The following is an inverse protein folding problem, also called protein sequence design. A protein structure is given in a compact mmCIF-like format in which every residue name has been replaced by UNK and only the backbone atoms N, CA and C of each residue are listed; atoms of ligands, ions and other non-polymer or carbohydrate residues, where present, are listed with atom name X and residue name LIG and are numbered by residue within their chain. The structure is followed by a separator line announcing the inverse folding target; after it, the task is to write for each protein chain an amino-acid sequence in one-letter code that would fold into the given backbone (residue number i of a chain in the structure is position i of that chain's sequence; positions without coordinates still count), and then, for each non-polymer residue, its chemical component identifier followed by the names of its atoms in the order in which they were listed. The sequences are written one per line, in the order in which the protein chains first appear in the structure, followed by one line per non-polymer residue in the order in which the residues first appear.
data_IF_305753134236
#
_entry.id   IF_305753134236
#
_cell.length_a   1.000
_cell.length_b   1.000
_cell.length_c   1.000
_cell.angle_alpha   90.00
_cell.angle_beta   90.00
_cell.angle_gamma   90.00
#
_symmetry.space_group_name_H-M   'P 1'
#
loop_
_entity.id
_entity.type
_entity.pdbx_description
1 polymer ?
#
# COMPACT_ATOMS: atom_id res chain seq x y z
N UNK A 1 41.03 -6.33 -28.59
CA UNK A 1 39.64 -6.11 -29.15
C UNK A 1 39.30 -7.01 -27.81
N UNK A 2 38.58 -6.24 -27.05
CA UNK A 2 37.39 -7.04 -25.63
C UNK A 2 36.45 -7.51 -26.46
N UNK A 3 35.81 -8.44 -26.58
CA UNK A 3 34.59 -8.93 -27.08
C UNK A 3 33.71 -8.54 -26.16
N UNK A 4 32.37 -7.79 -26.67
CA UNK A 4 30.97 -7.54 -26.32
C UNK A 4 31.09 -8.12 -24.97
N UNK A 5 30.60 -9.47 -24.98
CA UNK A 5 30.96 -10.34 -23.74
C UNK A 5 31.51 -9.79 -22.65
N UNK A 6 32.94 -9.54 -22.50
CA UNK A 6 33.63 -8.87 -21.66
C UNK A 6 33.50 -7.85 -21.00
N UNK A 7 33.38 -6.73 -21.85
CA UNK A 7 32.86 -5.29 -21.81
C UNK A 7 31.77 -5.28 -20.81
N UNK A 8 30.32 -6.06 -21.13
CA UNK A 8 29.18 -6.05 -20.42
C UNK A 8 29.61 -6.82 -18.77
N UNK A 9 30.56 -7.64 -18.94
CA UNK A 9 30.74 -7.84 -17.26
C UNK A 9 31.42 -6.81 -16.45
N UNK A 10 32.40 -6.61 -16.93
CA UNK A 10 33.33 -5.86 -16.14
C UNK A 10 31.86 -4.38 -15.65
N UNK A 11 31.11 -4.19 -16.78
CA UNK A 11 30.17 -2.70 -16.86
C UNK A 11 29.33 -3.16 -15.14
N UNK A 12 29.03 -4.33 -15.01
CA UNK A 12 28.35 -4.71 -14.03
C UNK A 12 28.77 -4.93 -12.82
N UNK A 13 30.09 -4.40 -12.73
CA UNK A 13 30.80 -4.18 -11.14
C UNK A 13 30.94 -2.68 -10.79
N UNK A 14 30.91 -2.14 -12.04
CA UNK A 14 31.29 -0.55 -11.73
C UNK A 14 30.06 -0.27 -11.09
N UNK A 15 30.55 1.07 -10.06
CA UNK A 15 29.18 1.50 -9.45
C UNK A 15 28.83 2.93 -10.50
N UNK A 16 27.93 3.84 -10.39
CA UNK A 16 27.25 4.72 -10.95
C UNK A 16 28.22 5.50 -11.42
N UNK A 17 29.52 6.21 -10.27
CA UNK A 17 30.12 7.03 -10.48
C UNK A 17 31.32 6.73 -11.23
N UNK A 18 31.91 5.66 -11.28
CA UNK A 18 33.04 4.56 -11.89
C UNK A 18 32.33 4.67 -13.22
N UNK A 19 30.94 4.48 -13.53
CA UNK A 19 30.73 4.37 -14.84
C UNK A 19 30.69 5.62 -15.68
N UNK A 20 30.21 6.78 -14.99
CA UNK A 20 30.36 8.39 -14.74
C UNK A 20 31.73 8.87 -15.40
N UNK A 21 32.52 8.18 -14.83
CA UNK A 21 34.06 8.48 -14.95
C UNK A 21 34.34 8.33 -16.20
N UNK A 22 34.90 7.13 -16.73
CA UNK A 22 34.57 6.76 -17.95
C UNK A 22 33.93 7.46 -19.45
N UNK A 23 32.84 7.76 -18.76
CA UNK A 23 31.91 8.37 -20.09
C UNK A 23 32.77 9.68 -20.02
N UNK A 24 33.83 10.00 -19.34
CA UNK A 24 33.92 11.75 -19.27
C UNK A 24 35.25 11.69 -19.91
N UNK A 25 36.17 10.82 -19.65
CA UNK A 25 37.40 10.26 -20.24
C UNK A 25 37.48 10.17 -21.50
N UNK A 26 36.86 9.24 -22.32
CA UNK A 26 37.32 9.43 -23.68
C UNK A 26 36.06 9.38 -24.43
N UNK A 27 36.05 10.02 -25.95
CA UNK A 27 34.95 9.35 -26.78
C UNK A 27 34.57 8.51 -27.31
N UNK A 28 35.62 7.38 -27.24
CA UNK A 28 35.70 6.14 -27.39
C UNK A 28 34.91 5.41 -26.60
N UNK A 29 35.40 5.76 -25.13
CA UNK A 29 34.36 4.93 -24.01
C UNK A 29 32.85 5.37 -23.94
N UNK A 30 32.34 6.49 -24.28
CA UNK A 30 31.35 7.07 -24.19
C UNK A 30 30.26 6.41 -25.39
N UNK A 31 31.23 5.57 -26.32
CA UNK A 31 30.22 5.33 -27.51
C UNK A 31 30.01 3.93 -27.35
N UNK A 32 30.91 3.30 -26.70
CA UNK A 32 30.86 1.70 -26.24
C UNK A 32 29.68 1.63 -24.92
N UNK A 33 29.55 2.48 -24.20
CA UNK A 33 29.10 2.52 -22.81
C UNK A 33 27.51 3.10 -23.22
N UNK A 34 27.44 4.27 -23.96
CA UNK A 34 26.39 4.33 -24.08
C UNK A 34 25.57 3.22 -25.39
N UNK A 35 25.83 2.45 -25.87
CA UNK A 35 25.39 1.62 -26.60
C UNK A 35 24.86 0.32 -25.46
N UNK A 36 25.72 -0.09 -24.72
CA UNK A 36 25.59 -0.68 -23.82
C UNK A 36 24.60 -0.73 -22.68
N UNK A 37 24.25 0.98 -22.01
CA UNK A 37 23.83 1.21 -21.29
C UNK A 37 22.38 2.11 -21.34
N UNK A 38 21.80 2.58 -22.75
CA UNK A 38 21.04 2.72 -23.35
C UNK A 38 19.55 2.09 -23.24
N UNK A 39 19.72 0.93 -22.75
CA UNK A 39 18.39 -0.14 -22.88
C UNK A 39 18.78 -0.87 -21.57
N UNK A 40 19.63 -0.50 -20.48
CA UNK A 40 19.93 -1.30 -19.20
C UNK A 40 20.08 -0.81 -18.17
N UNK A 41 20.52 0.48 -17.90
CA UNK A 41 20.86 0.92 -16.80
C UNK A 41 20.21 2.24 -16.49
N UNK A 42 19.47 2.57 -15.22
CA UNK A 42 19.46 3.52 -14.62
C UNK A 42 20.68 4.63 -13.74
N UNK A 43 21.77 5.52 -14.59
CA UNK A 43 22.33 5.94 -13.99
C UNK A 43 21.70 7.44 -12.93
N UNK A 44 22.54 6.72 -11.37
CA UNK A 44 22.11 8.03 -10.56
C UNK A 44 22.90 9.25 -10.40
N UNK A 45 22.26 10.18 -10.05
CA UNK A 45 23.14 11.71 -10.39
C UNK A 45 22.83 12.18 -8.97
N UNK A 46 23.50 11.89 -8.21
CA UNK A 46 23.13 12.47 -6.55
C UNK A 46 23.16 13.83 -6.98
N UNK A 47 22.52 14.67 -6.44
CA UNK A 47 22.34 16.37 -6.75
C UNK A 47 23.75 17.15 -7.56
N UNK A 48 24.07 16.16 -8.78
CA UNK A 48 24.48 16.62 -9.52
C UNK A 48 23.80 17.32 -10.89
N UNK A 49 23.74 18.29 -10.69
CA UNK A 49 22.89 18.61 -12.11
C UNK A 49 22.84 19.02 -13.19
N UNK A 50 23.90 19.29 -13.41
CA UNK A 50 25.42 19.56 -14.65
C UNK A 50 25.33 17.98 -15.40
N UNK A 51 26.23 17.08 -14.51
CA UNK A 51 26.52 16.01 -15.00
C UNK A 51 25.35 15.41 -15.69
N UNK A 52 24.17 15.28 -15.04
CA UNK A 52 22.88 15.10 -15.03
C UNK A 52 22.71 15.03 -16.74
N UNK A 53 22.35 16.50 -16.59
CA UNK A 53 21.42 17.40 -17.69
C UNK A 53 22.42 16.75 -18.60
N UNK A 54 24.00 16.95 -18.79
CA UNK A 54 24.90 16.23 -20.19
C UNK A 54 24.50 14.44 -20.73
N UNK A 55 24.66 13.99 -19.41
CA UNK A 55 24.57 12.64 -19.87
C UNK A 55 23.14 12.40 -19.96
N UNK A 56 21.92 12.99 -19.74
CA UNK A 56 20.99 13.27 -20.67
C UNK A 56 20.79 13.29 -22.27
N UNK A 57 21.92 14.42 -22.14
CA UNK A 57 21.66 14.98 -23.83
C UNK A 57 22.66 13.93 -24.41
N UNK A 58 23.62 12.94 -23.58
CA UNK A 58 24.13 11.74 -24.76
C UNK A 58 23.39 10.90 -24.81
N UNK A 59 22.19 10.37 -23.98
CA UNK A 59 20.40 9.69 -24.72
C UNK A 59 20.58 8.90 -23.34
N UNK A 60 21.64 8.77 -22.40
CA UNK A 60 21.15 8.08 -20.96
C UNK A 60 20.25 8.25 -20.26
N UNK A 61 19.87 7.02 -19.81
CA UNK A 61 18.29 7.41 -18.97
C UNK A 61 19.13 7.28 -17.70
N UNK A 62 18.48 8.89 -16.84
CA UNK A 62 19.55 9.31 -15.71
C UNK A 62 18.73 9.40 -14.49
N UNK A 63 18.60 9.05 -13.75
CA UNK A 63 17.87 9.44 -12.46
C UNK A 63 18.98 10.89 -11.34
N UNK A 64 17.82 11.73 -11.38
CA UNK A 64 18.52 12.84 -10.28
C UNK A 64 17.88 13.30 -9.19
N UNK A 65 18.08 13.10 -7.94
CA UNK A 65 17.56 13.50 -6.89
C UNK A 65 18.08 15.10 -6.52
N UNK A 66 17.01 15.85 -6.09
CA UNK A 66 17.50 17.01 -6.08
C UNK A 66 16.78 17.54 -4.84
N UNK A 67 16.17 16.82 -3.69
CA UNK A 67 15.11 16.54 -2.55
C UNK A 67 15.90 17.65 -1.52
N UNK A 68 15.23 18.70 -1.07
CA UNK A 68 15.61 19.61 -0.11
C UNK A 68 16.74 20.34 -0.70
N UNK A 69 16.50 20.60 -1.86
CA UNK A 69 17.65 21.95 -2.47
C UNK A 69 16.86 22.72 -2.69
N UNK A 70 17.70 24.53 -3.13
CA UNK A 70 17.61 25.66 -3.67
C UNK A 70 17.06 25.42 -4.93
N UNK A 71 16.62 24.39 -5.81
CA UNK A 71 16.70 24.41 -6.77
C UNK A 71 15.14 25.29 -7.44
N UNK A 72 15.75 26.28 -8.36
CA UNK A 72 13.88 26.89 -8.82
C UNK A 72 14.30 26.71 -10.45
N UNK A 73 15.20 27.10 -10.94
CA UNK A 73 15.50 26.62 -12.77
C UNK A 73 15.61 25.67 -12.60
N UNK A 74 14.57 24.31 -13.71
CA UNK A 74 15.02 23.15 -14.50
C UNK A 74 15.22 23.10 -16.09
N UNK A 75 15.17 24.33 -16.24
CA UNK A 75 15.31 23.90 -18.00
C UNK A 75 16.39 23.12 -18.16
N UNK A 76 17.81 22.98 -17.85
CA UNK A 76 18.45 21.75 -18.56
C UNK A 76 18.02 20.19 -18.12
N UNK A 77 17.33 20.27 -17.50
CA UNK A 77 16.77 18.66 -17.11
C UNK A 77 15.19 18.07 -17.60
N UNK A 78 15.31 18.58 -18.72
CA UNK A 78 14.09 18.11 -19.89
C UNK A 78 14.11 16.89 -20.45
N UNK A 79 15.24 16.18 -20.49
CA UNK A 79 15.75 14.86 -20.64
C UNK A 79 15.98 13.52 -19.85
N UNK A 80 16.03 14.31 -19.11
CA UNK A 80 16.10 13.46 -17.45
C UNK A 80 15.09 12.00 -17.58
N UNK A 81 15.59 11.02 -17.04
CA UNK A 81 14.67 10.10 -17.39
C UNK A 81 13.34 10.01 -15.58
N UNK A 82 14.29 10.03 -14.87
CA UNK A 82 13.58 9.85 -13.64
C UNK A 82 14.49 11.46 -12.47
N UNK A 83 13.71 12.37 -11.95
CA UNK A 83 13.16 13.30 -11.47
C UNK A 83 12.88 13.49 -10.46
N UNK A 84 13.71 13.47 -9.23
CA UNK A 84 13.05 14.01 -8.07
C UNK A 84 13.24 15.56 -7.73
N UNK A 85 12.39 16.66 -7.47
CA UNK A 85 12.10 17.75 -7.11
C UNK A 85 11.53 18.08 -5.55
N UNK A 86 11.20 16.83 -4.99
CA UNK A 86 10.15 17.11 -3.69
C UNK A 86 10.91 17.79 -2.86
N UNK A 87 10.17 19.37 -2.30
CA UNK A 87 10.64 20.07 -1.37
C UNK A 87 11.57 20.83 -1.67
N UNK A 88 11.47 21.15 -3.27
CA UNK A 88 12.32 22.34 -3.36
C UNK A 88 11.81 23.82 -4.31
N UNK A 89 12.09 24.64 -4.59
CA UNK A 89 11.56 25.93 -5.22
C UNK A 89 11.04 26.33 -6.36
N UNK A 90 10.61 25.08 -7.38
CA UNK A 90 10.70 24.97 -8.38
C UNK A 90 8.70 25.65 -8.46
N UNK A 91 8.63 26.44 -9.49
CA UNK A 91 6.88 26.71 -9.81
C UNK A 91 6.97 26.38 -11.37
N UNK A 92 8.05 26.29 -12.07
CA UNK A 92 7.74 26.53 -13.47
C UNK A 92 8.64 25.14 -14.09
N UNK A 93 7.78 24.23 -14.64
CA UNK A 93 7.72 22.98 -15.27
C UNK A 93 7.63 22.63 -16.49
N UNK A 94 7.02 23.93 -17.10
CA UNK A 94 7.36 23.46 -18.69
C UNK A 94 7.65 22.83 -19.61
N UNK A 95 9.03 22.71 -19.22
CA UNK A 95 10.12 22.07 -19.54
C UNK A 95 10.33 20.14 -19.90
N UNK A 96 9.74 20.19 -18.45
CA UNK A 96 9.85 18.69 -17.76
C UNK A 96 8.89 17.52 -18.54
N UNK A 97 7.98 18.03 -19.54
CA UNK A 97 6.91 17.32 -20.21
C UNK A 97 7.29 15.83 -20.86
N UNK A 98 9.11 15.87 -21.34
CA UNK A 98 9.12 14.14 -21.17
C UNK A 98 9.95 13.40 -20.64
N UNK A 99 10.12 13.76 -19.05
CA UNK A 99 10.16 13.29 -17.82
C UNK A 99 9.63 12.35 -17.60
N UNK A 100 10.17 10.86 -17.57
CA UNK A 100 9.13 9.59 -17.49
C UNK A 100 8.85 9.44 -16.32
N UNK A 101 9.94 9.60 -14.75
CA UNK A 101 9.10 9.56 -13.87
C UNK A 101 9.49 10.88 -12.88
N UNK A 102 8.56 11.91 -12.70
CA UNK A 102 8.72 12.81 -12.09
C UNK A 102 8.13 13.44 -10.91
N UNK A 103 8.67 13.43 -9.93
CA UNK A 103 8.37 13.78 -8.37
C UNK A 103 8.47 15.29 -7.95
N UNK A 104 7.33 16.29 -7.91
CA UNK A 104 6.98 17.45 -7.82
C UNK A 104 6.37 17.91 -6.28
N UNK A 105 6.16 16.76 -4.96
CA UNK A 105 5.77 16.67 -4.15
C UNK A 105 6.04 18.01 -3.11
N UNK A 106 5.47 18.48 -2.33
CA UNK A 106 5.61 19.83 -1.64
C UNK A 106 6.71 20.95 -2.27
N UNK A 107 5.74 21.17 -3.21
CA UNK A 107 6.33 22.36 -4.48
C UNK A 107 5.41 23.30 -4.34
N UNK A 108 6.13 24.34 -4.64
CA UNK A 108 4.79 25.59 -5.31
C UNK A 108 4.22 25.54 -6.46
N UNK A 109 4.41 24.15 -7.26
CA UNK A 109 4.00 23.97 -8.43
C UNK A 109 2.24 24.46 -8.43
N UNK A 110 1.66 25.40 -9.88
CA UNK A 110 0.33 25.43 -10.12
C UNK A 110 0.00 24.88 -11.70
N UNK A 111 0.63 25.39 -12.06
CA UNK A 111 0.64 24.77 -13.71
C UNK A 111 1.29 23.59 -14.42
N UNK A 112 0.45 22.64 -14.66
CA UNK A 112 1.20 20.81 -14.88
C UNK A 112 0.74 20.68 -16.47
N UNK A 113 0.36 21.87 -16.81
CA UNK A 113 -0.19 21.84 -18.53
C UNK A 113 0.59 20.95 -19.65
N UNK A 114 1.79 21.21 -19.02
CA UNK A 114 2.84 20.42 -20.21
C UNK A 114 3.39 19.22 -19.88
N UNK A 115 2.47 18.50 -18.40
CA UNK A 115 3.22 17.26 -17.97
C UNK A 115 2.41 16.19 -18.50
N UNK A 116 1.47 15.86 -19.55
CA UNK A 116 0.53 15.49 -19.90
C UNK A 116 1.62 13.74 -20.85
N UNK A 117 2.44 13.80 -20.51
CA UNK A 117 3.51 12.49 -21.17
C UNK A 117 4.50 11.91 -20.30
N UNK A 118 4.48 12.53 -19.22
CA UNK A 118 5.05 12.28 -17.48
C UNK A 118 4.36 10.82 -17.21
N UNK A 119 4.88 9.93 -17.46
CA UNK A 119 4.27 8.54 -17.24
C UNK A 119 3.75 8.18 -15.47
N UNK A 120 5.05 8.62 -14.44
CA UNK A 120 4.46 8.60 -13.24
C UNK A 120 4.89 10.14 -12.53
N UNK A 121 4.04 10.74 -12.20
CA UNK A 121 3.48 11.93 -11.96
C UNK A 121 3.26 11.98 -10.47
N UNK A 122 3.80 12.47 -8.90
CA UNK A 122 3.60 13.04 -7.89
C UNK A 122 3.60 14.40 -7.99
N UNK A 123 2.50 15.13 -7.60
CA UNK A 123 1.78 16.17 -7.63
C UNK A 123 1.43 16.72 -5.93
N UNK A 124 1.42 15.45 -4.81
CA UNK A 124 1.00 15.40 -3.41
C UNK A 124 1.46 16.92 -2.69
N UNK A 125 0.70 17.17 -2.40
CA UNK A 125 0.78 18.72 -1.58
C UNK A 125 1.44 20.47 -2.20
N UNK A 126 0.99 19.91 -3.37
CA UNK A 126 1.27 20.75 -4.22
C UNK A 126 -0.16 22.02 -4.47
N UNK A 127 0.17 23.04 -5.25
CA UNK A 127 -0.63 23.99 -5.47
C UNK A 127 -1.99 24.06 -6.24
N UNK A 128 -1.17 23.15 -7.48
CA UNK A 128 -2.26 22.59 -8.54
C UNK A 128 -3.95 22.33 -8.24
N UNK A 129 -4.60 22.96 -9.08
CA UNK A 129 -6.40 23.00 -9.01
C UNK A 129 -6.65 22.39 -10.60
N UNK A 130 -5.63 22.42 -11.06
CA UNK A 130 -6.46 22.06 -12.48
C UNK A 130 -5.41 21.01 -13.21
N UNK A 131 -6.06 19.82 -13.25
CA UNK A 131 -5.67 18.71 -14.02
C UNK A 131 -5.98 17.82 -14.83
N UNK A 132 -6.99 18.81 -15.70
CA UNK A 132 -7.59 18.45 -17.16
C UNK A 132 -6.61 18.01 -17.91
N UNK A 133 -5.47 18.14 -18.49
CA UNK A 133 -4.19 17.73 -19.30
C UNK A 133 -3.52 16.00 -18.96
N UNK A 134 -3.95 15.83 -17.87
CA UNK A 134 -3.37 14.79 -17.08
C UNK A 134 -3.99 13.43 -17.04
N UNK A 135 -4.90 13.01 -17.88
CA UNK A 135 -5.60 12.01 -18.22
C UNK A 135 -4.88 10.66 -18.55
N UNK A 136 -3.79 11.01 -19.68
CA UNK A 136 -2.64 9.84 -20.10
C UNK A 136 -1.20 9.51 -19.06
N UNK A 137 -1.74 10.04 -18.19
CA UNK A 137 -0.56 9.55 -16.93
C UNK A 137 -0.88 8.36 -16.09
N UNK A 138 0.15 7.67 -16.11
CA UNK A 138 -0.51 6.07 -15.62
C UNK A 138 -0.58 6.13 -14.16
N UNK A 139 0.23 6.81 -13.46
CA UNK A 139 0.77 6.45 -12.55
C UNK A 139 0.57 8.13 -11.67
N UNK A 140 -0.58 8.91 -11.08
CA UNK A 140 -0.41 9.77 -10.23
C UNK A 140 -0.63 10.32 -8.84
N UNK A 141 -0.67 11.23 -8.09
CA UNK A 141 -0.55 11.67 -6.70
C UNK A 141 -0.80 12.42 -6.82
N UNK A 142 -2.08 12.63 -6.30
CA UNK A 142 -2.92 13.90 -6.22
C UNK A 142 -3.03 14.24 -4.90
N UNK A 143 -2.25 13.38 -4.07
CA UNK A 143 -2.81 13.97 -2.70
C UNK A 143 -2.55 14.52 -1.77
N UNK A 144 -3.75 15.37 -0.50
CA UNK A 144 -3.22 16.72 0.13
C UNK A 144 -3.73 18.08 -1.29
N UNK A 145 -3.91 17.80 -2.12
CA UNK A 145 -4.46 18.92 -3.11
C UNK A 145 -5.21 19.43 -3.18
N UNK A 146 -5.54 20.99 -4.06
CA UNK A 146 -6.77 21.73 -4.15
C UNK A 146 -8.12 21.22 -5.02
N UNK A 147 -7.18 20.21 -5.96
CA UNK A 147 -8.17 19.01 -6.93
C UNK A 147 -9.75 18.78 -6.62
N UNK A 148 -10.72 18.98 -7.04
CA UNK A 148 -12.07 18.94 -7.15
C UNK A 148 -12.71 18.26 -8.28
N UNK A 149 -12.15 18.63 -9.81
CA UNK A 149 -12.54 18.07 -10.84
C UNK A 149 -11.51 17.22 -11.48
N UNK A 150 -11.76 16.01 -11.51
CA UNK A 150 -11.03 14.75 -11.90
C UNK A 150 -11.74 14.12 -13.25
N UNK A 151 -12.71 14.68 -13.96
CA UNK A 151 -13.57 14.15 -14.72
C UNK A 151 -13.03 13.57 -15.90
N UNK A 152 -11.37 14.18 -16.28
CA UNK A 152 -10.39 14.00 -17.81
C UNK A 152 -9.60 12.97 -16.99
N UNK A 153 -9.47 12.37 -16.08
CA UNK A 153 -8.58 11.40 -15.33
C UNK A 153 -9.20 9.72 -15.40
N UNK A 154 -9.92 9.86 -16.32
CA UNK A 154 -11.03 8.65 -15.96
C UNK A 154 -10.03 7.35 -16.39
N UNK A 155 -8.53 7.54 -17.29
CA UNK A 155 -7.96 6.57 -18.21
C UNK A 155 -6.90 6.44 -17.04
N UNK A 156 -6.48 7.01 -16.35
CA UNK A 156 -5.07 7.05 -15.09
C UNK A 156 -5.37 5.54 -14.67
N UNK A 157 -4.47 4.74 -14.58
CA UNK A 157 -4.31 3.15 -14.47
C UNK A 157 -4.34 3.49 -13.03
N UNK A 158 -3.21 4.65 -11.90
CA UNK A 158 -2.95 4.35 -10.46
C UNK A 158 -3.48 5.95 -10.14
N UNK A 159 -4.84 5.95 -9.41
CA UNK A 159 -5.27 7.40 -9.31
C UNK A 159 -4.91 7.23 -7.34
N UNK A 160 -3.84 8.69 -6.95
CA UNK A 160 -4.30 8.78 -5.17
C UNK A 160 -4.94 9.97 -5.37
N UNK A 161 -5.78 10.59 -4.83
CA UNK A 161 -7.05 11.35 -4.66
C UNK A 161 -7.29 11.68 -3.03
N UNK A 162 -6.41 11.17 -1.99
CA UNK A 162 -6.47 11.20 -1.23
C UNK A 162 -6.15 12.90 -0.07
N UNK A 163 -7.53 12.88 0.56
CA UNK A 163 -7.26 14.39 1.17
C UNK A 163 -7.23 15.09 0.61
N UNK A 164 -8.31 14.93 -0.92
CA UNK A 164 -8.64 16.05 -1.70
C UNK A 164 -10.09 16.62 -1.41
N UNK A 165 -10.62 17.64 -2.06
CA UNK A 165 -12.11 18.25 -1.97
C UNK A 165 -12.84 17.23 -2.72
N UNK A 166 -12.14 16.23 -3.66
CA UNK A 166 -13.46 15.42 -4.76
C UNK A 166 -14.56 15.23 -3.53
N UNK A 167 -15.44 15.22 -4.81
CA UNK A 167 -16.87 15.03 -4.36
C UNK A 167 -17.46 13.92 -5.57
N UNK A 168 -17.21 14.34 -6.44
CA UNK A 168 -17.83 13.53 -7.94
C UNK A 168 -16.73 12.83 -8.69
N UNK A 169 -17.02 11.64 -8.21
CA UNK A 169 -16.10 10.27 -9.44
C UNK A 169 -16.50 9.61 -10.22
N UNK A 170 -17.37 10.00 -10.65
CA UNK A 170 -18.85 9.38 -11.61
C UNK A 170 -17.69 8.56 -12.95
N UNK A 171 -16.32 9.57 -12.97
CA UNK A 171 -15.66 9.25 -14.74
C UNK A 171 -14.64 8.14 -14.16
N UNK A 172 -14.53 8.28 -12.74
CA UNK A 172 -13.49 7.26 -12.31
C UNK A 172 -13.32 5.49 -12.65
N UNK A 173 -14.27 5.02 -13.30
CA UNK A 173 -14.92 3.90 -12.86
C UNK A 173 -14.00 2.83 -13.58
N UNK A 174 -13.13 3.56 -14.86
CA UNK A 174 -12.23 2.58 -15.19
C UNK A 174 -10.62 2.41 -15.07
N UNK A 175 -9.81 3.64 -13.32
CA UNK A 175 -9.18 3.62 -12.86
C UNK A 175 -8.92 2.02 -12.41
N UNK A 176 -7.97 1.31 -12.44
CA UNK A 176 -7.38 -0.03 -12.10
C UNK A 176 -7.21 0.34 -9.81
N UNK A 177 -5.97 1.35 -9.38
CA UNK A 177 -6.44 1.40 -8.68
C UNK A 177 -6.63 3.10 -8.12
N UNK A 178 -7.75 2.64 -7.19
CA UNK A 178 -8.37 4.32 -6.83
C UNK A 178 -8.45 4.80 -5.89
N UNK A 179 -7.31 5.70 -4.85
CA UNK A 179 -7.23 6.09 -3.77
C UNK A 179 -8.42 7.56 -3.61
N UNK A 180 -9.20 7.22 -2.25
CA UNK A 180 -10.07 8.28 -2.34
C UNK A 180 -10.06 8.79 -0.74
N UNK A 181 -9.38 8.17 0.33
CA UNK A 181 -9.30 8.09 1.47
C UNK A 181 -9.48 9.44 2.08
N UNK A 182 -9.99 9.95 3.02
CA UNK A 182 -10.14 11.19 3.57
C UNK A 182 -10.87 12.50 2.71
N UNK A 183 -11.65 11.91 1.83
CA UNK A 183 -12.38 12.27 0.70
C UNK A 183 -13.90 12.92 1.15
N UNK A 184 -14.15 13.80 0.23
CA UNK A 184 -15.78 14.09 1.05
C UNK A 184 -16.81 13.36 0.02
N UNK A 185 -16.36 12.21 -0.46
CA UNK A 185 -17.38 11.42 -1.51
C UNK A 185 -18.33 10.71 -0.96
N UNK A 186 -19.48 10.41 -1.15
CA UNK A 186 -20.71 10.00 -0.63
C UNK A 186 -21.64 8.59 -1.78
N UNK A 187 -21.17 9.10 -3.52
CA UNK A 187 -21.39 8.20 -4.29
C UNK A 187 -20.21 7.43 -5.00
N UNK A 188 -20.42 6.36 -4.87
CA UNK A 188 -19.29 5.14 -5.55
C UNK A 188 -20.05 4.83 -6.65
N UNK A 189 -21.21 4.71 -6.84
CA UNK A 189 -22.04 3.63 -7.80
C UNK A 189 -21.77 3.27 -9.19
N UNK A 190 -20.60 4.35 -9.50
CA UNK A 190 -19.94 4.29 -10.81
C UNK A 190 -18.15 3.39 -10.57
N UNK A 191 -18.11 2.98 -9.66
CA UNK A 191 -16.92 2.72 -9.21
C UNK A 191 -16.84 0.82 -8.96
N UNK A 192 -17.43 0.16 -9.78
CA UNK A 192 -17.66 -1.13 -9.43
C UNK A 192 -16.57 -1.81 -10.32
N UNK A 193 -16.11 -1.12 -11.30
CA UNK A 193 -15.12 -1.83 -12.10
C UNK A 193 -13.89 -1.64 -11.87
N UNK A 194 -13.81 -0.88 -10.75
CA UNK A 194 -11.64 -0.71 -10.07
C UNK A 194 -11.98 -1.72 -9.41
N UNK A 195 -10.66 -2.00 -9.11
CA UNK A 195 -9.78 -3.39 -8.61
C UNK A 195 -9.56 -3.69 -7.61
N UNK A 196 -8.91 -2.02 -7.26
CA UNK A 196 -8.49 -1.76 -5.73
C UNK A 196 -9.15 -0.22 -5.13
N UNK A 197 -10.01 -0.39 -4.20
CA UNK A 197 -10.40 0.75 -4.14
C UNK A 197 -10.74 1.12 -2.68
N UNK A 198 -9.84 2.45 -2.52
CA UNK A 198 -9.39 3.36 -0.62
C UNK A 198 -10.46 4.14 -0.95
N UNK A 199 -11.33 3.70 0.45
CA UNK A 199 -12.40 4.49 0.39
C UNK A 199 -12.49 5.22 2.41
N UNK A 200 -11.18 4.74 3.22
CA UNK A 200 -11.11 5.27 4.23
C UNK A 200 -11.61 6.12 4.75
N UNK A 201 -12.08 6.52 5.92
CA UNK A 201 -12.79 7.81 6.55
C UNK A 201 -13.64 8.52 5.67
N UNK A 202 -14.50 8.07 4.04
CA UNK A 202 -15.15 8.98 3.64
C UNK A 202 -16.53 8.74 4.46
N UNK A 203 -17.43 9.71 3.48
CA UNK A 203 -18.62 9.24 4.15
C UNK A 203 -20.07 8.46 3.32
N UNK A 204 -19.36 7.60 2.51
CA UNK A 204 -20.05 6.44 1.62
C UNK A 204 -20.62 5.82 2.67
N UNK A 205 -22.55 5.45 2.14
CA UNK A 205 -23.22 5.02 3.13
C UNK A 205 -23.36 3.10 2.18
N UNK A 206 -24.15 3.47 0.76
CA UNK A 206 -24.69 2.66 -0.11
C UNK A 206 -22.95 1.90 -0.90
N UNK A 207 -23.38 0.99 -0.84
CA UNK A 207 -21.49 0.21 -1.23
C UNK A 207 -22.05 -1.29 -2.49
N UNK A 208 -23.52 -1.12 -2.35
CA UNK A 208 -24.70 -2.02 -3.21
C UNK A 208 -23.98 -2.53 -4.89
N UNK A 209 -23.45 -1.51 -5.03
CA UNK A 209 -22.63 -1.67 -6.83
C UNK A 209 -21.20 -2.22 -6.38
N UNK A 210 -20.45 -2.38 -5.47
CA UNK A 210 -18.71 -2.44 -5.53
C UNK A 210 -18.71 -4.17 -5.33
N UNK A 211 -19.62 -4.99 -5.26
CA UNK A 211 -19.08 -6.26 -5.08
C UNK A 211 -18.96 -7.02 -6.55
N UNK A 212 -17.96 -6.46 -7.31
CA UNK A 212 -16.88 -6.93 -8.17
C UNK A 212 -15.63 -6.06 -7.94
N UNK A 213 -15.88 -5.38 -7.22
CA UNK A 213 -14.10 -4.87 -6.22
C UNK A 213 -13.31 -6.22 -6.02
N UNK A 214 -11.68 -6.23 -6.35
CA UNK A 214 -11.19 -7.23 -5.78
C UNK A 214 -10.34 -6.58 -4.19
N UNK A 215 -10.35 -5.73 -3.81
CA UNK A 215 -9.58 -4.98 -3.10
C UNK A 215 -10.23 -4.26 -2.39
N UNK A 216 -11.15 -3.93 -1.50
CA UNK A 216 -12.43 -2.62 -0.88
C UNK A 216 -11.62 -2.49 0.60
N UNK A 217 -10.95 -1.44 1.03
CA UNK A 217 -11.20 -0.49 2.23
C UNK A 217 -12.09 1.01 2.31
N UNK A 218 -12.99 0.04 3.51
CA UNK A 218 -13.99 0.93 3.67
C UNK A 218 -14.15 1.32 5.61
N UNK A 219 -12.29 1.55 6.26
CA UNK A 219 -12.55 1.45 7.65
C UNK A 219 -13.33 3.42 7.16
N UNK A 220 -13.88 3.08 8.89
CA UNK A 220 -14.37 4.47 9.53
C UNK A 220 -15.34 4.84 8.36
N UNK A 221 -16.14 4.30 7.86
CA UNK A 221 -17.28 4.61 6.80
C UNK A 221 -18.63 4.52 7.56
N UNK A 222 -19.44 4.87 6.59
CA UNK A 222 -21.07 4.91 7.19
C UNK A 222 -21.52 3.73 7.11
N UNK A 223 -21.27 2.75 5.98
CA UNK A 223 -21.20 1.36 5.51
C UNK A 223 -21.92 0.51 6.68
N UNK A 224 -23.65 0.05 6.71
CA UNK A 224 -24.16 -0.68 7.48
C UNK A 224 -24.64 -2.17 6.68
N UNK A 225 -24.66 -1.69 5.02
CA UNK A 225 -25.31 -3.44 4.46
C UNK A 225 -23.89 -3.41 3.68
N UNK A 226 -23.49 -4.47 3.53
CA UNK A 226 -22.42 -5.61 3.14
C UNK A 226 -22.97 -6.36 2.39
N UNK A 227 -24.24 -6.73 2.09
CA UNK A 227 -24.59 -7.89 1.68
C UNK A 227 -24.66 -7.78 0.22
N UNK A 228 -24.15 -6.54 -0.98
CA UNK A 228 -23.68 -6.51 -2.20
C UNK A 228 -21.88 -7.00 -2.19
N UNK A 229 -21.57 -7.61 -1.47
CA UNK A 229 -19.88 -7.39 -1.27
C UNK A 229 -19.25 -9.21 -0.90
N UNK A 230 -20.21 -9.78 -1.20
CA UNK A 230 -19.88 -11.44 -0.84
C UNK A 230 -19.16 -12.00 -2.42
N UNK A 231 -18.52 -11.70 -3.16
CA UNK A 231 -17.55 -12.37 -4.07
C UNK A 231 -16.45 -10.59 -4.15
N UNK A 232 -16.03 -9.64 -3.02
CA UNK A 232 -15.07 -9.08 -2.95
C UNK A 232 -14.12 -10.78 -1.84
N UNK A 233 -12.59 -10.60 -2.45
CA UNK A 233 -11.42 -10.87 -2.09
C UNK A 233 -10.85 -10.39 -1.09
N UNK A 234 -10.42 -9.08 -1.20
CA UNK A 234 -9.84 -8.34 0.17
C UNK A 234 -10.72 -7.31 0.66
N UNK A 235 -11.57 -7.58 1.95
CA UNK A 235 -12.45 -6.45 2.72
C UNK A 235 -12.52 -5.89 3.80
N UNK A 236 -11.88 -4.60 3.89
CA UNK A 236 -11.68 -4.02 5.42
C UNK A 236 -12.79 -2.79 5.47
N UNK A 237 -12.97 -3.15 7.15
CA UNK A 237 -14.61 -2.53 7.22
C UNK A 237 -13.96 -1.62 8.75
N UNK A 238 -12.97 -2.08 9.28
CA UNK A 238 -12.41 -1.81 10.64
C UNK A 238 -13.82 -0.56 11.15
N UNK A 239 -13.73 -0.14 12.36
CA UNK A 239 -14.50 1.11 12.83
C UNK A 239 -15.66 1.86 11.99
N UNK A 240 -16.12 0.48 11.15
CA UNK A 240 -18.09 1.34 10.61
C UNK A 240 -19.04 0.68 10.78
N UNK A 241 -20.11 1.04 10.50
CA UNK A 241 -21.05 0.88 11.04
C UNK A 241 -21.84 -0.97 11.29
N UNK A 242 -21.10 -1.40 10.67
CA UNK A 242 -21.26 -2.97 9.74
C UNK A 242 -21.44 -3.60 11.66
N UNK A 243 -22.68 -4.29 11.59
CA UNK A 243 -23.06 -5.54 12.31
C UNK A 243 -23.94 -6.73 12.11
N UNK A 244 -23.92 -6.67 10.98
CA UNK A 244 -24.74 -8.17 10.06
C UNK A 244 -23.43 -8.38 8.50
N UNK A 245 -22.88 -9.22 9.58
CA UNK A 245 -22.04 -10.23 8.38
C UNK A 245 -21.85 -11.24 7.73
N UNK A 246 -23.32 -12.06 8.09
CA UNK A 246 -23.76 -13.29 7.27
C UNK A 246 -23.75 -13.24 5.77
N UNK A 247 -23.44 -12.57 4.63
CA UNK A 247 -23.11 -12.61 3.49
C UNK A 247 -21.66 -12.72 3.26
N UNK A 248 -21.40 -12.71 4.30
CA UNK A 248 -19.25 -12.49 4.03
C UNK A 248 -18.15 -14.04 3.69
N UNK A 249 -19.00 -14.90 4.32
CA UNK A 249 -18.07 -16.00 4.61
C UNK A 249 -17.31 -16.86 3.17
N UNK A 250 -17.68 -16.15 2.05
CA UNK A 250 -16.29 -16.07 0.97
C UNK A 250 -15.47 -15.76 0.62
N UNK A 251 -15.50 -14.24 1.77
CA UNK A 251 -14.24 -13.18 1.70
C UNK A 251 -13.12 -14.20 1.92
N UNK A 252 -11.43 -13.90 1.39
CA UNK A 252 -10.64 -14.74 1.95
C UNK A 252 -10.24 -13.51 2.89
N UNK A 253 -10.09 -12.29 2.50
CA UNK A 253 -9.36 -11.31 3.70
C UNK A 253 -10.55 -10.34 4.27
N UNK A 254 -10.93 -10.41 5.70
CA UNK A 254 -11.95 -9.90 6.18
C UNK A 254 -11.06 -8.98 7.73
N UNK A 255 -11.38 -7.67 7.33
CA UNK A 255 -11.09 -7.16 8.73
C UNK A 255 -12.24 -5.91 9.12
N UNK A 256 -13.11 -6.52 10.39
CA UNK A 256 -13.64 -6.09 11.16
C UNK A 256 -13.48 -5.36 12.10
N UNK A 257 -12.20 -5.35 12.40
CA UNK A 257 -11.77 -4.90 14.23
C UNK A 257 -12.80 -3.75 14.32
N UNK A 258 -13.20 -2.70 15.89
CA UNK A 258 -13.76 -2.30 16.25
C UNK A 258 -15.20 -1.67 15.21
N UNK A 259 -15.92 -3.10 14.60
CA UNK A 259 -17.09 -3.01 14.36
C UNK A 259 -17.97 -3.24 15.33
N UNK A 260 -19.52 -3.38 14.96
CA UNK A 260 -20.45 -3.57 16.01
C UNK A 260 -21.05 -5.38 15.84
N UNK A 261 -19.62 -6.10 15.23
CA UNK A 261 -20.26 -7.15 15.15
C UNK A 261 -20.44 -8.44 16.02
N UNK A 262 -21.24 -8.89 16.52
CA UNK A 262 -21.25 -9.82 17.35
C UNK A 262 -21.41 -11.49 17.05
N UNK A 263 -22.31 -11.68 15.93
CA UNK A 263 -22.43 -13.11 15.32
C UNK A 263 -21.45 -13.48 14.25
N UNK A 264 -20.22 -14.18 14.17
CA UNK A 264 -19.47 -14.43 13.05
C UNK A 264 -19.50 -16.27 12.55
N UNK A 265 -20.86 -16.22 12.79
CA UNK A 265 -21.23 -17.71 12.63
C UNK A 265 -21.02 -18.71 11.15
N UNK A 266 -21.07 -17.12 10.11
CA UNK A 266 -21.09 -17.16 8.99
C UNK A 266 -18.92 -17.39 8.48
N UNK A 267 -18.30 -16.60 9.10
CA UNK A 267 -17.58 -16.53 8.62
C UNK A 267 -16.19 -17.95 8.68
N UNK A 268 -16.56 -18.99 9.28
CA UNK A 268 -15.94 -20.56 9.25
C UNK A 268 -14.87 -20.02 7.75
N UNK A 269 -15.30 -20.35 6.59
CA UNK A 269 -14.49 -20.28 5.77
C UNK A 269 -13.60 -19.20 5.22
N UNK A 270 -13.60 -17.92 5.82
CA UNK A 270 -12.32 -16.94 5.72
C UNK A 270 -11.19 -17.47 6.09
N UNK A 271 -10.10 -17.11 5.06
CA UNK A 271 -9.14 -17.61 5.32
C UNK A 271 -7.99 -16.82 6.17
N UNK A 272 -8.47 -15.10 6.17
CA UNK A 272 -7.74 -14.85 7.44
C UNK A 272 -8.56 -13.43 7.42
N UNK A 273 -9.12 -13.63 9.27
CA UNK A 273 -10.02 -12.61 9.92
C UNK A 273 -9.57 -11.65 11.53
N UNK A 274 -9.75 -10.40 11.07
CA UNK A 274 -9.21 -9.80 12.01
C UNK A 274 -10.99 -9.10 12.60
N UNK A 275 -11.06 -9.49 14.25
CA UNK A 275 -12.34 -9.27 14.73
C UNK A 275 -11.48 -8.45 16.16
N UNK A 276 -10.34 -7.61 16.14
CA UNK A 276 -10.08 -6.77 17.36
C UNK A 276 -10.89 -5.98 17.96
N UNK A 277 -11.21 -5.80 18.78
CA UNK A 277 -12.37 -5.01 19.54
C UNK A 277 -13.84 -5.11 19.73
N UNK A 278 -14.15 -6.29 18.94
CA UNK A 278 -15.78 -6.70 18.61
C UNK A 278 -16.34 -6.87 19.48
N UNK A 279 -17.81 -6.92 19.57
CA UNK A 279 -18.40 -8.34 20.41
C UNK A 279 -18.34 -8.78 20.60
N UNK A 280 -17.77 -10.05 19.37
CA UNK A 280 -18.03 -11.40 19.58
C UNK A 280 -17.55 -12.26 20.73
N UNK A 281 -18.54 -13.06 21.25
CA UNK A 281 -18.57 -13.52 22.31
C UNK A 281 -17.77 -15.55 21.59
N UNK A 282 -18.80 -15.77 20.77
CA UNK A 282 -18.97 -17.15 20.00
C UNK A 282 -17.81 -17.54 18.97
N UNK A 283 -16.88 -18.13 19.55
CA UNK A 283 -15.86 -18.29 18.04
C UNK A 283 -16.01 -20.03 17.42
N UNK A 284 -17.02 -20.67 18.33
CA UNK A 284 -17.43 -22.23 17.50
C UNK A 284 -17.09 -22.73 16.49
N UNK A 285 -17.71 -21.65 15.23
CA UNK A 285 -17.53 -22.00 14.01
C UNK A 285 -16.15 -21.59 13.46
N UNK A 286 -15.38 -20.81 13.92
CA UNK A 286 -14.76 -20.32 13.33
C UNK A 286 -12.96 -21.31 13.00
N UNK A 287 -13.00 -22.58 13.65
CA UNK A 287 -12.19 -22.99 13.89
C UNK A 287 -11.05 -23.53 12.34
N UNK A 288 -11.75 -23.33 11.05
CA UNK A 288 -11.13 -23.46 9.53
C UNK A 288 -10.10 -21.87 9.32
N UNK A 289 -10.76 -21.24 9.98
CA UNK A 289 -9.88 -20.12 9.66
C UNK A 289 -8.32 -20.33 9.95
N UNK A 290 -7.49 -19.58 9.17
CA UNK A 290 -6.13 -20.02 9.36
C UNK A 290 -5.17 -18.76 9.82
N UNK A 291 -5.70 -17.61 10.10
CA UNK A 291 -5.19 -16.44 10.58
C UNK A 291 -6.70 -15.65 11.41
N UNK A 292 -6.47 -15.88 12.35
CA UNK A 292 -7.45 -14.97 13.23
C UNK A 292 -7.00 -14.41 14.18
N UNK A 293 -7.38 -12.89 14.68
CA UNK A 293 -7.21 -12.61 15.58
C UNK A 293 -8.57 -11.87 16.29
N UNK A 294 -8.78 -11.69 17.50
CA UNK A 294 -9.69 -11.88 18.63
C UNK A 294 -8.85 -10.75 19.56
N UNK A 295 -7.81 -10.31 19.59
CA UNK A 295 -7.49 -8.98 20.24
C UNK A 295 -8.73 -8.29 21.09
N UNK A 296 -8.52 -8.40 22.65
CA UNK A 296 -9.57 -7.38 23.05
C UNK A 296 -10.84 -7.86 23.13
N UNK A 297 -11.42 -9.14 22.53
CA UNK A 297 -12.67 -9.39 22.62
C UNK A 297 -13.41 -10.29 23.78
N UNK A 298 -14.34 -10.31 24.06
CA UNK A 298 -15.25 -10.73 25.61
C UNK A 298 -15.15 -12.92 24.98
N UNK A 299 -14.25 -13.06 24.45
CA UNK A 299 -13.96 -14.69 24.34
C UNK A 299 -13.54 -15.02 25.02
N UNK A 300 -14.09 -16.32 25.69
CA UNK A 300 -13.65 -17.01 27.13
C UNK A 300 -13.60 -18.35 26.62
N UNK A 301 -14.08 -19.18 25.70
CA UNK A 301 -14.06 -20.43 24.60
C UNK A 301 -13.66 -20.64 23.73
N UNK A 302 -11.82 -20.89 23.49
CA UNK A 302 -11.54 -21.07 22.55
C UNK A 302 -11.08 -22.48 22.01
N UNK A 303 -11.55 -23.43 22.67
CA UNK A 303 -12.03 -25.16 22.60
C UNK A 303 -11.79 -25.69 20.59
N UNK A 304 -12.74 -24.59 19.80
CA UNK A 304 -12.96 -25.13 18.54
C UNK A 304 -11.76 -24.75 17.75
N UNK A 305 -10.84 -23.72 18.31
CA UNK A 305 -9.54 -22.84 17.64
C UNK A 305 -8.08 -23.73 17.52
N UNK A 306 -8.44 -24.96 17.74
CA UNK A 306 -7.25 -25.66 17.47
C UNK A 306 -6.36 -26.09 16.42
N UNK A 307 -7.24 -26.17 15.35
CA UNK A 307 -6.74 -26.26 14.16
C UNK A 307 -6.43 -24.60 13.22
N UNK A 308 -6.43 -24.06 13.53
CA UNK A 308 -5.97 -22.50 13.75
C UNK A 308 -4.55 -22.16 13.61
N UNK A 309 -3.82 -21.54 12.07
CA UNK A 309 -2.56 -21.62 12.07
C UNK A 309 -1.90 -20.59 13.09
N UNK A 310 -2.29 -19.04 13.11
CA UNK A 310 -1.95 -18.50 13.12
C UNK A 310 -3.30 -17.35 14.16
N UNK A 311 -3.13 -17.44 15.60
CA UNK A 311 -3.89 -17.12 16.21
C UNK A 311 -3.87 -16.30 17.20
N UNK A 312 -4.52 -14.51 17.46
CA UNK A 312 -3.99 -13.67 18.27
C UNK A 312 -5.07 -13.90 18.89
N UNK A 313 -5.13 -13.88 20.92
CA UNK A 313 -5.65 -14.01 21.77
C UNK A 313 -5.74 -12.88 22.54
N UNK A 314 -4.37 -11.55 22.46
CA UNK A 314 -4.02 -11.14 23.08
C UNK A 314 -5.29 -10.28 24.01
N UNK A 315 -5.59 -9.77 25.15
CA UNK A 315 -6.13 -8.47 25.76
C UNK A 315 -7.28 -9.64 26.05
N UNK A 316 -7.57 -11.06 25.95
CA UNK A 316 -9.05 -11.19 25.78
C UNK A 316 -9.13 -11.75 27.56
N UNK A 317 -10.41 -12.52 27.38
CA UNK A 317 -10.49 -13.55 28.96
C UNK A 317 -10.35 -14.59 28.82
N UNK A 318 -9.65 -15.24 27.66
CA UNK A 318 -9.09 -16.84 27.88
C UNK A 318 -8.66 -17.04 29.07
N UNK A 319 -9.09 -18.05 29.67
CA UNK A 319 -8.14 -19.15 30.74
C UNK A 319 -8.16 -20.57 30.52
N UNK A 320 -8.63 -21.28 29.68
CA UNK A 320 -8.16 -22.48 29.02
C UNK A 320 -7.60 -22.16 27.41
N UNK A 321 -6.45 -23.25 27.28
CA UNK A 321 -5.91 -23.25 26.15
C UNK A 321 -5.54 -24.61 25.37
N UNK A 322 -5.93 -25.57 26.20
CA UNK A 322 -5.39 -27.15 26.40
C UNK A 322 -5.70 -27.44 24.78
N UNK A 323 -6.52 -27.02 24.01
CA UNK A 323 -6.91 -27.57 22.74
C UNK A 323 -5.92 -26.77 21.68
N UNK A 324 -5.26 -25.79 22.12
CA UNK A 324 -4.68 -25.12 20.96
C UNK A 324 -2.84 -25.47 21.02
N UNK A 325 -2.86 -26.97 21.28
CA UNK A 325 -1.59 -27.68 20.95
C UNK A 325 -1.16 -27.59 19.58
N UNK A 326 -1.93 -27.68 18.53
CA UNK A 326 -1.73 -27.88 17.09
C UNK A 326 -1.21 -26.67 16.16
N UNK A 327 -1.90 -25.24 17.45
CA UNK A 327 -1.87 -23.90 16.90
C UNK A 327 0.10 -23.19 16.44
N UNK A 328 0.28 -22.99 15.13
CA UNK A 328 1.58 -22.58 14.85
C UNK A 328 2.14 -21.17 15.89
N UNK A 329 1.42 -20.29 15.87
CA UNK A 329 1.64 -19.27 16.37
C UNK A 329 0.46 -18.37 17.00
N UNK A 330 0.85 -18.64 18.13
CA UNK A 330 -0.16 -18.33 19.51
C UNK A 330 0.33 -16.90 20.16
N UNK A 331 -0.58 -15.88 20.65
CA UNK A 331 -0.29 -14.42 20.86
C UNK A 331 -1.20 -14.87 22.11
N UNK A 332 -1.00 -14.90 23.38
CA UNK A 332 -1.62 -14.89 24.79
C UNK A 332 -1.07 -13.86 25.50
N UNK A 333 -0.41 -12.61 25.08
CA UNK A 333 -0.41 -11.39 26.16
C UNK A 333 -1.34 -10.72 26.43
N UNK A 334 -1.77 -10.80 27.63
CA UNK A 334 -2.07 -9.80 28.52
C UNK A 334 -3.81 -10.72 28.76
N UNK A 335 -3.57 -11.88 28.99
CA UNK A 335 -4.95 -12.81 28.72
C UNK A 335 -4.55 -13.37 30.36
N UNK A 336 -5.32 -14.36 31.46
CA UNK A 336 -5.83 -14.73 32.46
C UNK A 336 -5.42 -16.47 32.32
N UNK A 337 -4.47 -16.72 31.39
CA UNK A 337 -4.23 -18.34 31.03
C UNK A 337 -3.13 -17.85 32.36
N UNK A 338 -3.39 -19.24 32.66
CA UNK A 338 -2.46 -20.13 33.72
C UNK A 338 -1.49 -21.15 33.40
N UNK A 339 -2.28 -22.24 32.56
CA UNK A 339 -1.17 -23.62 32.36
C UNK A 339 -1.05 -23.49 30.56
N UNK A 340 -0.06 -23.93 30.15
CA UNK A 340 0.29 -23.72 29.00
C UNK A 340 1.19 -25.53 29.04
N UNK A 341 1.01 -26.05 29.64
CA UNK A 341 1.30 -27.35 29.39
C UNK A 341 1.18 -28.08 28.27
N UNK A 342 -0.06 -28.13 27.63
CA UNK A 342 -0.86 -28.56 26.33
C UNK A 342 -0.73 -28.20 25.02
N UNK A 343 0.74 -26.31 25.55
CA UNK A 343 1.07 -25.80 24.22
C UNK A 343 2.65 -26.65 23.75
N UNK A 344 2.89 -27.44 23.94
CA UNK A 344 4.09 -28.28 23.72
C UNK A 344 4.54 -28.29 22.12
N UNK A 345 3.79 -28.59 21.46
CA UNK A 345 3.72 -28.25 20.15
C UNK A 345 3.60 -26.97 19.10
N UNK A 346 3.63 -25.80 19.62
CA UNK A 346 3.18 -24.57 19.35
C UNK A 346 4.69 -23.85 19.17
N UNK A 347 5.18 -23.48 17.96
CA UNK A 347 6.17 -22.88 17.51
C UNK A 347 6.72 -21.72 17.70
N UNK A 348 5.59 -20.80 17.39
CA UNK A 348 5.93 -19.54 18.12
C UNK A 348 5.07 -18.94 19.30
N UNK A 349 5.34 -19.71 20.60
CA UNK A 349 3.89 -18.49 21.34
C UNK A 349 4.78 -17.16 21.83
N UNK A 350 4.02 -16.41 22.27
CA UNK A 350 4.29 -14.90 23.19
C UNK A 350 3.04 -14.75 24.53
N UNK A 351 3.15 -15.11 25.36
CA UNK A 351 2.89 -14.95 26.34
C UNK A 351 3.52 -13.61 27.76
N UNK A 352 3.47 -12.62 27.59
CA UNK A 352 3.82 -11.32 28.35
C UNK A 352 2.83 -11.27 29.01
N UNK A 353 2.92 -10.88 30.54
CA UNK A 353 1.94 -10.53 31.24
C UNK A 353 1.37 -11.20 31.70
N UNK A 354 1.06 -12.43 31.16
CA UNK A 354 0.15 -13.75 31.44
C UNK A 354 0.59 -14.44 32.97
N UNK A 355 -0.10 -14.76 33.51
CA UNK A 355 0.63 -15.37 35.25
C UNK A 355 0.95 -17.35 35.09
N UNK A 356 1.38 -17.20 33.55
CA UNK A 356 2.05 -18.48 33.16
C UNK A 356 2.95 -19.12 34.19
N UNK A 357 2.69 -20.09 34.80
CA UNK A 357 3.91 -20.73 35.69
C UNK A 357 4.70 -21.91 34.69
N UNK A 358 5.76 -21.40 34.10
CA UNK A 358 6.65 -21.91 33.28
C UNK A 358 7.27 -22.85 33.95
N UNK A 359 6.69 -24.62 34.05
CA UNK A 359 7.34 -25.73 33.98
C UNK A 359 8.24 -25.93 32.82
N UNK A 360 9.75 -26.16 32.73
CA UNK A 360 10.75 -26.12 32.05
C UNK A 360 10.17 -27.18 31.05
N UNK A 361 9.79 -27.04 29.75
CA UNK A 361 9.59 -27.92 28.47
C UNK A 361 10.44 -27.72 27.73
N UNK A 362 11.67 -28.71 27.61
CA UNK A 362 13.08 -28.95 27.01
C UNK A 362 12.94 -28.67 25.54
N UNK A 363 11.99 -28.36 24.85
CA UNK A 363 11.93 -28.01 23.02
C UNK A 363 10.97 -27.01 22.80
N UNK A 364 10.79 -25.71 23.26
CA UNK A 364 10.13 -24.56 23.14
C UNK A 364 10.98 -23.50 23.21
N UNK A 365 11.58 -22.84 21.89
CA UNK A 365 12.19 -21.17 22.29
C UNK A 365 10.80 -20.32 22.73
N UNK A 366 11.12 -20.19 23.52
CA UNK A 366 10.59 -18.80 24.46
C UNK A 366 11.16 -17.60 24.08
N UNK A 367 10.55 -16.74 23.52
CA UNK A 367 10.97 -15.09 23.34
C UNK A 367 10.32 -14.43 24.22
N UNK A 368 11.03 -14.61 26.00
CA UNK A 368 10.64 -13.39 26.73
C UNK A 368 11.43 -12.31 26.41
N UNK A 369 10.39 -11.08 26.15
CA UNK A 369 11.08 -9.79 25.60
C UNK A 369 9.95 -8.84 26.29
#
# INVERSE_FOLDING_TARGET
MFTDLTFSNVLQFLDNEEIVRLTVVSKGWRLLISEFLKNWRVIGCKRNRELAARLSNWGYKVQLDLTYTNTEDVSALAKVYTLNLSCTRVTDVSMLGNVHTLNLSHTEVTDVSALENVRTLNLSQTKVTDVSTLGNVHTLDLSDTKVTDVSDLGNVHTLDLTGTKVTDVSMLGNVHSLYLSDTKVTDVSMLGKVHSLYLTRTKVEDVSMLGKVHTLYLGGTLVTDVSALVNVHTLYLYGSKVADVSALGNVHTLNLSGTKVEDVSALGNVHTLGLCYTGVTDVSMLGNVHTLNLTGTQVNDVSALGNVHTLDLSETQVTDVSDLGNVHTLDLRDTKVTDVSMLGKVHNLKSRNTKVMVRKVDTCKYYLK
#
